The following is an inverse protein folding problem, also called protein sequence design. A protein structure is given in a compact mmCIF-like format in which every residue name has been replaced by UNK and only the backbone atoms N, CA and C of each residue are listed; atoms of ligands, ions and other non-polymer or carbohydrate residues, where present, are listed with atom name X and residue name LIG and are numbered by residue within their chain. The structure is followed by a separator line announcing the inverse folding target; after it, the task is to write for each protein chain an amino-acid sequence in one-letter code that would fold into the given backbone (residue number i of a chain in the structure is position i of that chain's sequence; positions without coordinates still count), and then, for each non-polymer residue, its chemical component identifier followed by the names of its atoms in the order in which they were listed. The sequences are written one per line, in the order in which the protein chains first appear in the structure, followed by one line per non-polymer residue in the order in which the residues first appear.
data_IF_599853638894
#
_entry.id   IF_599853638894
#
_cell.length_a   1.000
_cell.length_b   1.000
_cell.length_c   1.000
_cell.angle_alpha   90.00
_cell.angle_beta   90.00
_cell.angle_gamma   90.00
#
_symmetry.space_group_name_H-M   'P 1'
#
loop_
_entity.id
_entity.type
_entity.pdbx_description
1 polymer ?
#
# COMPACT_ATOMS: atom_id res chain seq x y z
N UNK A 1 9.34 11.35 -15.91
CA UNK A 1 8.03 10.37 -15.64
C UNK A 1 7.45 9.49 -16.24
N UNK A 2 7.63 8.49 -15.45
CA UNK A 2 7.14 7.07 -16.00
C UNK A 2 5.64 6.87 -16.90
N UNK A 3 5.84 7.26 -18.46
CA UNK A 3 4.74 6.48 -18.72
C UNK A 3 3.41 5.59 -18.89
N UNK A 4 2.91 5.62 -17.94
CA UNK A 4 1.89 4.71 -17.48
C UNK A 4 0.94 3.67 -18.60
N UNK A 5 1.31 4.15 -19.81
CA UNK A 5 0.74 3.52 -20.71
C UNK A 5 -0.92 4.06 -21.12
N UNK A 6 -1.05 5.00 -20.67
CA UNK A 6 -2.18 5.51 -20.94
C UNK A 6 -2.57 6.31 -22.42
N UNK A 7 -3.09 5.54 -23.00
CA UNK A 7 -4.29 5.80 -24.07
C UNK A 7 -5.01 7.15 -24.25
N UNK A 8 -4.93 7.74 -25.25
CA UNK A 8 -5.29 9.15 -25.37
C UNK A 8 -6.20 8.88 -26.68
N UNK A 9 -7.80 9.04 -26.74
CA UNK A 9 -8.55 9.43 -27.62
C UNK A 9 -9.09 10.57 -27.82
N UNK A 10 -9.43 10.82 -28.99
CA UNK A 10 -10.10 12.04 -29.30
C UNK A 10 -11.34 11.59 -30.58
N UNK A 11 -12.60 12.05 -30.64
CA UNK A 11 -13.27 12.15 -31.57
C UNK A 11 -13.08 12.34 -33.27
N UNK A 12 -13.58 11.63 -34.24
CA UNK A 12 -13.23 11.93 -35.48
C UNK A 12 -13.89 12.77 -36.09
N UNK A 13 -13.18 13.81 -36.81
CA UNK A 13 -13.61 15.13 -37.36
C UNK A 13 -14.28 16.00 -35.85
N UNK A 14 -13.47 16.01 -35.00
CA UNK A 14 -13.90 16.89 -33.80
C UNK A 14 -13.20 18.13 -33.56
N UNK A 15 -13.64 19.17 -33.75
CA UNK A 15 -12.79 20.31 -33.38
C UNK A 15 -11.68 20.01 -32.90
N UNK A 16 -11.45 19.32 -31.65
CA UNK A 16 -10.48 18.62 -30.79
C UNK A 16 -9.63 18.26 -31.56
N UNK A 17 -9.85 17.09 -32.77
CA UNK A 17 -9.02 16.75 -33.61
C UNK A 17 -8.02 17.18 -34.25
N UNK A 18 -9.26 18.22 -35.32
CA UNK A 18 -8.32 19.82 -35.60
C UNK A 18 -7.30 20.34 -34.57
N UNK A 19 -7.85 20.62 -33.91
CA UNK A 19 -6.82 21.64 -32.75
C UNK A 19 -5.55 20.83 -32.62
N UNK A 20 -5.22 19.42 -32.19
CA UNK A 20 -4.17 18.07 -32.00
C UNK A 20 -3.33 18.29 -33.65
N UNK A 21 -4.35 18.10 -34.43
CA UNK A 21 -3.19 17.74 -35.66
C UNK A 21 -2.74 18.72 -36.08
N UNK A 22 -3.48 20.24 -36.52
CA UNK A 22 -2.55 21.40 -36.76
C UNK A 22 -1.84 22.27 -35.78
N UNK A 23 -1.84 21.92 -34.46
CA UNK A 23 -1.61 22.65 -33.33
C UNK A 23 0.27 22.30 -33.28
N UNK A 24 0.69 23.72 -33.07
CA UNK A 24 2.01 23.87 -32.81
C UNK A 24 2.40 23.69 -31.14
N UNK A 25 3.70 23.57 -30.64
CA UNK A 25 4.17 23.38 -29.51
C UNK A 25 3.91 22.24 -28.72
N UNK A 26 3.05 22.16 -27.64
CA UNK A 26 2.45 21.28 -27.16
C UNK A 26 1.60 20.09 -27.44
N UNK A 27 0.06 20.99 -28.11
CA UNK A 27 -0.55 20.43 -29.16
C UNK A 27 0.06 18.72 -29.93
N UNK A 28 1.48 19.77 -30.97
CA UNK A 28 1.92 18.74 -32.22
C UNK A 28 2.62 17.73 -31.08
N UNK A 29 3.50 17.69 -30.29
CA UNK A 29 4.10 17.10 -29.26
C UNK A 29 3.44 16.25 -29.10
N UNK A 30 2.29 16.35 -28.22
CA UNK A 30 0.77 15.29 -28.04
C UNK A 30 0.87 14.43 -29.43
N UNK A 31 0.39 15.12 -30.31
CA UNK A 31 -0.15 14.75 -31.79
C UNK A 31 0.86 13.88 -32.04
N UNK A 32 2.31 13.78 -32.06
CA UNK A 32 3.03 12.95 -32.49
C UNK A 32 3.32 11.48 -31.68
N UNK A 33 3.32 12.22 -30.33
CA UNK A 33 3.13 10.74 -29.54
C UNK A 33 1.91 9.96 -29.77
N UNK A 34 0.98 10.54 -29.97
CA UNK A 34 -0.53 9.77 -29.70
C UNK A 34 0.33 9.02 -31.59
N UNK A 35 0.55 9.59 -32.28
CA UNK A 35 0.41 8.96 -33.75
C UNK A 35 1.00 7.92 -33.30
N UNK A 36 1.94 8.46 -32.88
CA UNK A 36 3.98 7.02 -32.87
C UNK A 36 3.71 5.58 -31.81
N UNK A 37 2.83 6.33 -30.99
CA UNK A 37 2.92 5.71 -29.52
C UNK A 37 1.70 4.42 -29.64
N UNK A 38 0.35 4.90 -30.30
CA UNK A 38 -0.61 4.47 -29.81
C UNK A 38 -0.94 3.72 -31.41
N UNK A 39 -1.04 2.44 -31.39
CA UNK A 39 -2.11 1.79 -32.95
C UNK A 39 -3.79 2.72 -33.50
N UNK A 40 -4.26 3.19 -32.46
CA UNK A 40 -5.80 3.23 -32.72
C UNK A 40 -5.80 4.64 -31.28
N UNK A 41 -5.98 5.71 -31.79
CA UNK A 41 -6.12 7.46 -31.06
C UNK A 41 -7.88 7.90 -30.80
N UNK A 42 -8.21 7.61 -32.41
CA UNK A 42 -9.48 7.92 -32.92
C UNK A 42 -10.65 7.20 -32.60
N UNK A 43 -11.66 8.18 -31.76
CA UNK A 43 -13.07 6.58 -31.68
C UNK A 43 -14.35 8.16 -32.76
N UNK A 44 -14.90 6.81 -33.11
CA UNK A 44 -16.15 7.40 -33.75
C UNK A 44 -17.69 8.50 -32.68
N UNK A 45 -17.78 8.48 -31.97
CA UNK A 45 -18.55 9.26 -30.68
C UNK A 45 -17.53 9.71 -29.61
N UNK A 46 -18.17 10.94 -28.98
CA UNK A 46 -18.15 10.71 -27.39
C UNK A 46 -18.19 9.86 -26.72
N UNK A 47 -19.72 9.35 -26.72
CA UNK A 47 -20.31 8.28 -25.93
C UNK A 47 -19.30 6.93 -25.77
N UNK A 48 -18.75 6.49 -26.96
CA UNK A 48 -17.76 5.45 -26.94
C UNK A 48 -16.85 5.81 -25.82
N UNK A 49 -15.71 6.26 -26.46
CA UNK A 49 -14.69 7.30 -25.41
C UNK A 49 -15.11 7.04 -23.99
N UNK A 50 -16.52 7.65 -23.89
CA UNK A 50 -16.51 7.67 -22.05
C UNK A 50 -17.09 6.42 -21.52
N UNK A 51 -17.43 5.30 -22.65
CA UNK A 51 -17.57 3.89 -22.32
C UNK A 51 -16.81 3.78 -21.82
N UNK A 52 -15.30 3.40 -22.96
CA UNK A 52 -13.63 2.99 -22.80
C UNK A 52 -13.13 3.42 -21.51
N UNK A 53 -13.41 4.70 -21.32
CA UNK A 53 -12.81 5.43 -19.87
C UNK A 53 -13.71 4.87 -18.69
N UNK A 54 -15.18 4.19 -18.20
CA UNK A 54 -15.59 3.59 -17.60
C UNK A 54 -15.05 2.49 -17.62
N UNK A 55 -14.45 1.59 -18.26
CA UNK A 55 -14.15 0.19 -18.03
C UNK A 55 -12.94 0.18 -17.90
N UNK A 56 -11.94 1.09 -18.71
CA UNK A 56 -10.50 1.03 -18.23
C UNK A 56 -9.83 2.06 -17.50
N UNK A 57 -9.10 2.09 -16.70
CA UNK A 57 -8.06 3.12 -15.77
C UNK A 57 -7.24 3.82 -16.70
N UNK A 58 -6.57 3.42 -17.61
CA UNK A 58 -5.98 3.70 -18.33
C UNK A 58 -5.91 4.42 -19.81
N UNK A 59 -6.84 4.75 -19.76
CA UNK A 59 -7.89 5.56 -21.31
C UNK A 59 -8.33 7.07 -20.56
N UNK A 60 -7.64 8.05 -21.33
CA UNK A 60 -8.27 9.30 -21.23
C UNK A 60 -9.25 9.62 -22.72
N UNK A 61 -10.20 10.52 -22.79
CA UNK A 61 -10.70 10.87 -23.70
C UNK A 61 -11.11 12.19 -23.83
N UNK A 62 -10.18 13.02 -24.91
CA UNK A 62 -10.62 14.85 -25.37
C UNK A 62 -11.91 14.88 -26.03
N UNK A 63 -12.75 15.54 -25.51
CA UNK A 63 -13.66 16.32 -25.81
C UNK A 63 -14.32 17.92 -25.49
N UNK A 64 -15.85 18.04 -25.64
CA UNK A 64 -16.10 19.18 -25.66
C UNK A 64 -16.20 18.81 -24.18
N UNK A 65 -15.71 19.62 -22.89
CA UNK A 65 -16.21 19.66 -21.71
C UNK A 65 -18.10 19.15 -21.15
N UNK A 66 -18.93 19.94 -22.14
CA UNK A 66 -20.18 20.10 -21.52
C UNK A 66 -20.92 18.48 -21.66
N UNK A 67 -20.24 18.19 -23.18
CA UNK A 67 -21.08 16.87 -23.37
C UNK A 67 -20.19 15.59 -22.98
N UNK A 68 -18.85 15.90 -22.34
CA UNK A 68 -18.49 14.81 -21.41
C UNK A 68 -19.19 14.61 -19.81
N UNK A 69 -19.54 16.11 -19.24
CA UNK A 69 -19.98 15.75 -18.31
C UNK A 69 -21.36 15.37 -18.36
N UNK A 70 -22.01 16.09 -19.17
CA UNK A 70 -23.45 15.18 -19.65
C UNK A 70 -23.61 13.69 -19.71
N UNK A 71 -22.50 13.31 -20.31
CA UNK A 71 -22.27 11.51 -20.74
C UNK A 71 -21.95 11.00 -19.38
N UNK A 72 -20.82 11.34 -18.70
CA UNK A 72 -20.17 11.45 -17.16
C UNK A 72 -21.35 11.36 -16.53
N UNK A 73 -22.60 12.08 -16.36
CA UNK A 73 -23.75 12.08 -15.69
C UNK A 73 -24.66 10.95 -15.72
N UNK A 74 -24.64 10.57 -17.17
CA UNK A 74 -25.45 9.36 -17.95
C UNK A 74 -25.05 8.05 -17.65
N UNK A 75 -23.60 8.01 -17.73
CA UNK A 75 -22.99 6.77 -17.67
C UNK A 75 -22.86 6.16 -16.20
N UNK A 76 -22.28 7.57 -15.04
CA UNK A 76 -22.14 7.14 -13.52
C UNK A 76 -20.60 7.59 -13.64
N UNK A 77 -20.63 8.16 -12.54
CA UNK A 77 -19.28 9.11 -12.00
C UNK A 77 -18.59 8.29 -11.56
N UNK A 78 -18.11 6.82 -11.74
CA UNK A 78 -17.71 5.88 -11.28
C UNK A 78 -16.18 6.09 -12.37
N UNK A 79 -15.03 5.79 -11.67
CA UNK A 79 -14.06 6.01 -12.77
C UNK A 79 -13.17 7.64 -13.55
N UNK A 80 -14.23 7.87 -13.75
CA UNK A 80 -14.10 9.66 -14.32
C UNK A 80 -13.70 10.92 -13.35
N UNK A 81 -12.54 11.68 -14.25
CA UNK A 81 -11.94 12.76 -13.60
C UNK A 81 -12.33 13.76 -14.51
N UNK A 82 -13.21 14.83 -14.76
CA UNK A 82 -12.85 16.21 -15.52
C UNK A 82 -11.97 16.56 -15.41
N UNK A 83 -10.73 17.02 -16.35
CA UNK A 83 -9.80 17.70 -16.14
C UNK A 83 -10.71 19.73 -16.50
N UNK A 84 -9.37 20.44 -16.13
CA UNK A 84 -9.84 21.93 -16.80
C UNK A 84 -10.04 22.28 -18.39
N UNK A 85 -10.21 23.26 -18.97
CA UNK A 85 -10.55 23.24 -20.30
C UNK A 85 -9.60 23.56 -20.90
N UNK A 86 -9.14 23.19 -21.56
CA UNK A 86 -8.02 23.39 -22.41
C UNK A 86 -7.92 24.49 -22.98
N UNK A 87 -9.01 24.15 -23.84
CA UNK A 87 -9.01 25.74 -24.82
C UNK A 87 -10.92 26.08 -24.60
N UNK A 88 -10.99 27.46 -25.15
CA UNK A 88 -12.36 27.62 -24.82
C UNK A 88 -13.11 27.81 -25.98
N UNK A 89 -14.01 26.74 -26.36
CA UNK A 89 -14.80 27.16 -27.48
C UNK A 89 -16.33 27.81 -27.44
N UNK A 90 -17.15 28.20 -28.30
CA UNK A 90 -18.64 28.30 -27.84
C UNK A 90 -19.05 27.76 -28.94
N UNK A 91 -20.25 27.49 -28.24
CA UNK A 91 -21.26 26.83 -29.53
C UNK A 91 -21.88 27.86 -30.46
N UNK A 92 -22.35 28.21 -31.18
CA UNK A 92 -23.11 29.10 -31.97
C UNK A 92 -24.21 28.87 -32.72
N UNK A 93 -25.26 29.18 -33.54
CA UNK A 93 -26.01 28.53 -34.02
C UNK A 93 -26.07 29.79 -35.80
N UNK A 94 -25.66 28.17 -36.79
CA UNK A 94 -25.11 28.76 -37.91
C UNK A 94 -26.23 29.40 -38.79
N UNK A 95 -26.02 30.50 -39.76
CA UNK A 95 -27.13 31.34 -40.96
C UNK A 95 -26.53 31.06 -41.77
N UNK A 96 -27.24 30.89 -42.80
CA UNK A 96 -27.17 31.44 -44.44
C UNK A 96 -26.85 32.79 -44.44
N UNK A 97 -25.59 32.69 -45.53
CA UNK A 97 -25.16 34.41 -45.65
C UNK A 97 -26.10 34.88 -46.25
N UNK A 98 -26.55 36.32 -45.44
CA UNK A 98 -27.74 37.41 -45.98
C UNK A 98 -28.68 36.76 -45.34
N UNK A 99 -28.72 36.16 -44.30
CA UNK A 99 -30.76 35.83 -43.76
C UNK A 99 -30.70 37.23 -43.11
N UNK A 100 -31.90 37.44 -43.42
CA UNK A 100 -32.75 38.65 -43.05
C UNK A 100 -32.89 38.43 -41.19
N UNK A 101 -32.98 37.24 -40.69
CA UNK A 101 -33.20 37.25 -39.30
C UNK A 101 -32.35 36.80 -38.04
N UNK A 102 -30.69 37.66 -38.51
CA UNK A 102 -29.76 37.27 -37.63
C UNK A 102 -29.84 37.94 -36.66
N UNK A 103 -30.01 39.12 -37.04
CA UNK A 103 -30.05 40.22 -35.94
C UNK A 103 -31.08 39.90 -34.92
N UNK A 104 -32.37 39.88 -35.84
CA UNK A 104 -33.52 39.62 -34.23
C UNK A 104 -33.46 38.62 -33.24
N UNK A 105 -32.68 37.23 -33.86
CA UNK A 105 -32.69 36.16 -33.58
C UNK A 105 -31.16 36.64 -32.53
N UNK A 106 -30.51 37.27 -32.76
CA UNK A 106 -29.27 37.56 -31.90
C UNK A 106 -29.61 38.27 -30.51
N UNK A 107 -30.71 38.89 -31.32
CA UNK A 107 -31.08 39.93 -29.61
C UNK A 107 -32.30 39.54 -28.90
N UNK A 108 -32.46 38.46 -29.71
CA UNK A 108 -33.64 37.56 -28.59
C UNK A 108 -32.69 36.14 -27.81
N UNK A 109 -31.86 35.77 -28.23
CA UNK A 109 -30.89 35.11 -27.79
C UNK A 109 -30.51 35.51 -27.04
N UNK A 110 -29.64 37.39 -27.23
CA UNK A 110 -29.30 37.73 -25.76
C UNK A 110 -30.65 37.88 -24.84
N UNK A 111 -31.66 37.98 -25.19
CA UNK A 111 -32.75 38.40 -23.96
C UNK A 111 -32.61 37.25 -23.03
N UNK A 112 -32.90 36.03 -23.88
CA UNK A 112 -32.97 34.98 -23.52
C UNK A 112 -31.45 34.38 -22.28
N UNK A 113 -30.69 34.87 -22.71
CA UNK A 113 -29.37 34.63 -22.26
C UNK A 113 -29.13 35.48 -20.60
N UNK A 114 -29.29 36.80 -20.75
CA UNK A 114 -29.49 37.62 -19.95
C UNK A 114 -30.44 37.27 -18.49
N UNK A 115 -31.86 36.98 -19.23
CA UNK A 115 -32.71 36.61 -18.38
C UNK A 115 -32.53 34.82 -17.46
N UNK A 116 -31.17 34.32 -17.96
CA UNK A 116 -30.81 33.13 -16.93
C UNK A 116 -31.80 31.84 -18.09
N UNK A 117 -32.05 31.98 -18.65
CA UNK A 117 -33.81 31.08 -19.26
C UNK A 117 -32.43 29.83 -19.89
N UNK A 118 -31.40 30.41 -20.13
CA UNK A 118 -30.59 29.41 -20.78
C UNK A 118 -29.68 28.39 -19.78
N UNK A 119 -29.54 28.83 -18.93
CA UNK A 119 -28.68 28.40 -17.60
C UNK A 119 -29.74 27.27 -16.84
N UNK A 120 -31.52 27.90 -16.27
CA UNK A 120 -32.22 27.33 -15.92
C UNK A 120 -32.69 25.82 -16.81
N UNK A 121 -32.73 26.17 -18.07
CA UNK A 121 -32.64 24.83 -19.25
C UNK A 121 -31.69 23.70 -18.77
N UNK A 122 -30.71 24.56 -18.55
CA UNK A 122 -29.34 23.42 -18.36
C UNK A 122 -29.20 22.76 -17.29
N UNK A 123 -29.99 23.06 -16.19
CA UNK A 123 -30.00 22.88 -15.14
C UNK A 123 -31.09 22.04 -14.78
N UNK A 124 -32.25 22.15 -15.50
CA UNK A 124 -33.35 21.02 -15.69
C UNK A 124 -32.74 19.94 -16.25
N UNK A 125 -32.57 19.90 -17.33
CA UNK A 125 -31.88 19.29 -18.33
C UNK A 125 -30.80 17.72 -17.34
N UNK A 126 -29.79 18.70 -16.66
CA UNK A 126 -29.18 17.66 -15.73
C UNK A 126 -29.98 17.51 -14.75
N UNK A 127 -31.02 17.74 -13.96
CA UNK A 127 -31.70 17.00 -12.78
C UNK A 127 -32.65 16.13 -13.36
N UNK A 128 -32.80 16.11 -14.76
CA UNK A 128 -33.69 14.82 -15.35
C UNK A 128 -33.25 13.83 -15.69
N UNK A 129 -31.63 13.75 -15.86
CA UNK A 129 -30.39 13.02 -16.16
C UNK A 129 -30.11 11.99 -14.56
N UNK A 130 -30.16 12.78 -13.71
CA UNK A 130 -29.47 12.09 -12.44
C UNK A 130 -31.14 11.50 -11.82
N UNK A 131 -32.38 11.75 -12.18
CA UNK A 131 -33.81 11.40 -11.98
C UNK A 131 -33.88 9.67 -12.45
N UNK A 132 -32.89 10.11 -13.69
CA UNK A 132 -33.47 9.03 -14.58
C UNK A 132 -32.15 7.28 -14.28
N UNK A 133 -30.82 8.39 -13.97
CA UNK A 133 -29.82 7.37 -13.39
C UNK A 133 -30.11 6.63 -12.39
N UNK A 134 -30.98 6.85 -11.40
CA UNK A 134 -31.43 6.54 -10.12
C UNK A 134 -32.14 5.30 -10.22
N UNK A 135 -33.16 5.48 -11.20
CA UNK A 135 -34.06 4.40 -11.78
C UNK A 135 -33.92 3.28 -12.62
N UNK A 136 -32.47 3.56 -13.16
CA UNK A 136 -31.85 2.29 -14.19
C UNK A 136 -30.83 1.49 -13.03
N UNK A 137 -30.12 2.57 -12.11
CA UNK A 137 -29.25 1.66 -11.05
C UNK A 137 -30.32 1.13 -10.20
N UNK A 138 -31.21 1.28 -9.70
CA UNK A 138 -32.66 0.61 -8.69
C UNK A 138 -32.72 -0.90 -9.91
N UNK A 139 -33.35 -0.75 -11.09
CA UNK A 139 -33.92 -1.75 -11.62
C UNK A 139 -32.52 -2.72 -11.91
N UNK A 140 -31.43 -2.43 -12.31
CA UNK A 140 -29.79 -3.22 -12.10
C UNK A 140 -30.08 -4.07 -10.46
N UNK A 141 -29.65 -2.93 -9.17
CA UNK A 141 -29.61 -3.58 -8.36
C UNK A 141 -30.76 -4.30 -7.54
N UNK A 142 -31.51 -5.13 -8.23
CA UNK A 142 -32.99 -5.79 -7.92
C UNK A 142 -32.16 -7.19 -7.56
N UNK A 143 -30.81 -7.78 -7.78
CA UNK A 143 -30.10 -9.15 -7.82
C UNK A 143 -29.27 -9.11 -6.21
N UNK A 144 -29.29 -8.39 -5.28
CA UNK A 144 -28.62 -8.30 -4.53
C UNK A 144 -28.87 -7.40 -3.25
N UNK A 145 -29.23 -7.94 -2.21
CA UNK A 145 -29.45 -7.74 -0.79
C UNK A 145 -29.72 -5.94 -0.25
N UNK A 146 -30.60 -5.58 0.27
CA UNK A 146 -30.49 -4.31 0.54
C UNK A 146 -29.41 -3.43 1.69
N UNK A 147 -29.02 -2.68 1.98
CA UNK A 147 -28.90 -1.91 3.12
C UNK A 147 -28.73 -0.23 3.30
N UNK A 148 -29.57 0.66 3.33
CA UNK A 148 -29.20 1.80 3.45
C UNK A 148 -30.10 2.86 2.69
N UNK A 149 -30.98 3.03 3.39
CA UNK A 149 -32.43 4.22 2.62
C UNK A 149 -31.52 5.92 2.78
N UNK A 150 -32.00 6.47 1.87
CA UNK A 150 -32.24 8.20 1.60
C UNK A 150 -30.48 8.93 1.59
N UNK A 151 -30.11 9.60 0.38
CA UNK A 151 -29.73 10.95 0.22
C UNK A 151 -29.68 11.18 -1.20
N UNK A 152 -31.02 12.15 -1.69
CA UNK A 152 -30.85 12.54 -3.08
C UNK A 152 -30.76 14.27 -3.04
N UNK A 153 -30.04 14.50 -2.41
CA UNK A 153 -29.61 16.04 -2.59
C UNK A 153 -28.16 16.86 -2.47
N UNK A 154 -27.39 15.83 -2.59
CA UNK A 154 -26.16 15.59 -2.53
C UNK A 154 -25.08 15.44 -3.84
N UNK A 155 -25.59 15.08 -4.85
CA UNK A 155 -24.56 14.92 -5.98
C UNK A 155 -23.42 15.76 -6.62
N UNK A 156 -23.87 17.03 -6.07
CA UNK A 156 -22.61 17.99 -6.39
C UNK A 156 -21.47 18.24 -5.31
N UNK A 157 -21.94 18.02 -4.51
CA UNK A 157 -21.20 18.32 -2.98
C UNK A 157 -20.36 16.98 -2.54
N UNK A 158 -20.38 16.09 -3.17
CA UNK A 158 -20.00 14.00 -3.11
C UNK A 158 -18.21 13.81 -3.68
N UNK A 159 -18.08 15.02 -4.45
CA UNK A 159 -16.64 14.69 -5.04
C UNK A 159 -15.45 15.25 -3.51
N UNK A 160 -16.00 15.86 -3.18
CA UNK A 160 -15.43 16.43 -1.89
C UNK A 160 -15.52 15.57 -0.52
N UNK A 161 -16.68 15.13 -0.10
CA UNK A 161 -17.11 14.39 0.56
C UNK A 161 -16.99 12.86 0.81
N UNK A 162 -16.24 12.45 -0.31
CA UNK A 162 -15.87 11.10 -0.43
C UNK A 162 -14.01 10.74 -0.14
N UNK A 163 -13.73 12.13 -0.21
CA UNK A 163 -12.17 12.24 0.69
C UNK A 163 -12.49 12.12 2.00
N UNK A 164 -13.65 11.96 2.89
CA UNK A 164 -13.63 12.04 4.45
C UNK A 164 -14.42 10.91 4.55
N UNK A 165 -13.28 9.28 5.49
CA UNK A 165 -13.60 8.39 5.81
C UNK A 165 -13.82 7.00 4.95
N UNK A 166 -12.42 7.26 4.37
CA UNK A 166 -12.52 5.58 3.86
C UNK A 166 -11.86 4.54 5.06
N UNK A 167 -12.55 3.95 6.26
CA UNK A 167 -12.40 3.01 7.37
C UNK A 167 -11.14 2.51 6.84
N UNK A 168 -10.40 2.47 7.82
CA UNK A 168 -9.11 1.79 8.19
C UNK A 168 -9.19 0.48 7.25
N UNK A 169 -8.64 -0.11 6.39
CA UNK A 169 -8.69 -1.04 6.06
C UNK A 169 -7.57 -2.10 6.41
N UNK A 170 -7.45 -3.32 7.07
CA UNK A 170 -6.44 -4.59 7.21
C UNK A 170 -5.41 -4.12 6.69
N UNK A 171 -5.75 -4.08 5.13
CA UNK A 171 -4.38 -4.16 4.07
C UNK A 171 -3.46 -2.68 4.11
N UNK A 172 -4.31 -1.86 4.86
CA UNK A 172 -3.15 -0.02 5.23
C UNK A 172 -2.27 -0.44 6.69
N UNK A 173 -2.54 -1.87 6.79
CA UNK A 173 -2.12 -2.29 8.03
C UNK A 173 -1.14 -3.59 8.64
N UNK A 174 -0.92 -4.25 7.38
CA UNK A 174 -0.54 -5.38 6.93
C UNK A 174 1.11 -4.88 7.36
N UNK A 175 1.85 -3.81 7.12
CA UNK A 175 3.28 -3.71 7.11
C UNK A 175 3.47 -3.49 8.68
N UNK A 176 2.88 -3.23 9.72
CA UNK A 176 2.83 -2.92 11.13
C UNK A 176 2.50 -4.71 11.52
N UNK A 177 1.81 -5.54 10.91
CA UNK A 177 1.72 -6.93 11.22
C UNK A 177 3.11 -7.71 11.13
N UNK A 178 3.23 -7.52 9.46
CA UNK A 178 4.67 -7.75 9.00
C UNK A 178 6.28 -7.91 10.47
N UNK A 179 5.94 -6.09 10.55
CA UNK A 179 7.40 -6.14 11.60
C UNK A 179 7.02 -6.96 12.90
N UNK A 180 5.84 -6.91 13.18
CA UNK A 180 5.51 -7.00 14.57
C UNK A 180 5.82 -9.04 14.71
N UNK A 181 5.48 -9.71 13.44
CA UNK A 181 5.98 -10.56 13.60
C UNK A 181 7.14 -11.11 12.85
N UNK A 182 8.07 -10.56 12.65
CA UNK A 182 9.65 -10.61 12.43
C UNK A 182 9.81 -9.87 13.62
N UNK A 183 9.42 -9.00 14.81
CA UNK A 183 10.16 -8.93 15.96
C UNK A 183 9.84 -9.91 16.74
N UNK A 184 8.73 -10.57 16.49
CA UNK A 184 8.38 -11.66 17.70
C UNK A 184 9.44 -13.21 17.50
N UNK A 185 9.73 -13.40 16.02
CA UNK A 185 10.68 -14.17 15.39
C UNK A 185 11.88 -13.87 15.79
N UNK A 186 12.68 -12.43 15.77
CA UNK A 186 13.61 -12.39 16.30
C UNK A 186 14.24 -12.43 17.58
N UNK A 187 13.25 -11.99 18.51
CA UNK A 187 13.23 -12.27 19.80
C UNK A 187 12.80 -13.71 20.12
N UNK A 188 12.23 -14.89 19.38
CA UNK A 188 12.42 -16.17 19.91
C UNK A 188 13.82 -16.78 19.64
N UNK A 189 13.91 -16.05 18.66
CA UNK A 189 15.76 -16.68 18.38
C UNK A 189 17.07 -15.82 18.89
N UNK A 190 16.79 -14.95 19.18
CA UNK A 190 17.62 -14.43 20.38
C UNK A 190 17.46 -15.25 22.18
N UNK A 191 16.28 -15.60 22.21
CA UNK A 191 16.10 -16.26 23.61
C UNK A 191 16.76 -18.03 23.21
N UNK A 192 16.69 -18.23 22.13
CA UNK A 192 16.73 -19.47 21.78
C UNK A 192 18.93 -19.68 21.86
N UNK A 193 19.46 -18.86 21.50
CA UNK A 193 20.30 -18.26 21.70
C UNK A 193 21.00 -18.29 23.17
N UNK A 194 20.22 -17.50 23.22
CA UNK A 194 20.91 -17.34 25.35
C UNK A 194 20.06 -18.61 26.13
N UNK A 195 19.31 -19.33 25.83
CA UNK A 195 19.45 -20.70 26.30
C UNK A 195 20.44 -21.32 26.09
N UNK A 196 21.12 -21.71 24.78
CA UNK A 196 21.91 -22.47 24.29
C UNK A 196 23.11 -22.35 24.91
N UNK A 197 23.43 -21.13 24.69
CA UNK A 197 24.69 -20.56 25.42
C UNK A 197 25.03 -20.92 27.10
N UNK A 198 23.84 -20.79 27.86
CA UNK A 198 23.52 -20.74 29.12
C UNK A 198 23.31 -22.37 30.01
N UNK A 199 22.89 -23.07 28.70
CA UNK A 199 22.90 -24.92 28.88
C UNK A 199 24.48 -25.23 28.35
N UNK A 200 25.16 -25.00 27.80
CA UNK A 200 26.65 -24.77 27.51
C UNK A 200 27.44 -24.98 28.72
N UNK A 201 27.16 -23.48 29.24
CA UNK A 201 27.64 -22.92 30.08
C UNK A 201 27.84 -23.41 31.45
N UNK A 202 26.62 -23.62 31.70
CA UNK A 202 26.09 -25.32 32.67
C UNK A 202 26.84 -26.71 32.78
N UNK A 203 27.22 -27.18 31.48
CA UNK A 203 27.23 -28.38 31.23
C UNK A 203 28.87 -28.38 31.50
N UNK A 204 29.65 -26.91 31.17
CA UNK A 204 31.11 -26.96 31.37
C UNK A 204 31.18 -26.43 32.57
N UNK A 205 30.61 -26.30 33.42
CA UNK A 205 30.46 -25.93 34.84
C UNK A 205 30.66 -27.33 35.74
N UNK A 206 29.37 -28.14 35.19
CA UNK A 206 29.43 -29.64 35.80
C UNK A 206 30.50 -30.20 35.33
N UNK A 207 31.15 -30.05 34.20
CA UNK A 207 32.18 -30.98 33.95
C UNK A 207 33.50 -30.31 34.57
N UNK A 208 33.55 -29.21 34.64
CA UNK A 208 35.21 -28.58 35.58
C UNK A 208 34.58 -28.63 37.21
N UNK A 209 33.19 -28.93 37.84
CA UNK A 209 33.24 -29.55 39.28
C UNK A 209 33.83 -30.82 39.31
N UNK A 210 33.24 -32.14 38.45
CA UNK A 210 33.27 -33.37 38.22
C UNK A 210 34.99 -33.43 38.16
N UNK A 211 35.98 -33.11 37.40
CA UNK A 211 37.11 -33.00 37.23
C UNK A 211 37.49 -32.65 38.67
N UNK A 212 37.73 -31.20 39.62
CA UNK A 212 37.87 -30.49 40.01
C UNK A 212 37.59 -31.46 41.71
N UNK A 213 36.69 -32.54 41.42
CA UNK A 213 36.27 -33.39 42.59
C UNK A 213 36.87 -34.44 42.56
N UNK A 214 37.42 -35.03 41.36
CA UNK A 214 38.00 -36.16 40.85
C UNK A 214 39.55 -36.03 41.82
N UNK A 215 39.94 -34.84 41.58
CA UNK A 215 41.80 -34.11 41.64
C UNK A 215 41.54 -34.03 43.14
N UNK A 216 40.02 -33.80 43.90
CA UNK A 216 40.22 -33.33 45.64
C UNK A 216 40.47 -34.75 46.28
N UNK A 217 39.65 -35.84 45.59
CA UNK A 217 39.97 -37.00 45.59
C UNK A 217 40.82 -37.99 45.93
N UNK A 218 41.85 -38.00 45.03
CA UNK A 218 43.52 -38.25 44.44
C UNK A 218 43.99 -37.64 45.55
N UNK A 219 43.94 -36.20 45.93
CA UNK A 219 44.62 -35.60 46.75
C UNK A 219 44.38 -36.05 47.75
N UNK A 220 43.50 -36.39 48.36
CA UNK A 220 43.00 -36.58 49.92
C UNK A 220 43.51 -38.38 50.06
N UNK A 221 43.83 -39.21 49.19
CA UNK A 221 44.31 -40.26 48.65
C UNK A 221 45.58 -40.36 48.63
N UNK A 222 46.38 -39.43 48.39
CA UNK A 222 48.06 -39.44 48.31
C UNK A 222 48.07 -38.95 49.92
N UNK A 223 47.47 -37.60 50.65
CA UNK A 223 48.01 -37.17 51.84
C UNK A 223 47.35 -38.49 52.65
N UNK A 224 46.62 -39.42 52.62
CA UNK A 224 46.49 -40.53 53.66
C UNK A 224 47.15 -41.16 53.40
N UNK A 225 47.79 -41.85 52.54
CA UNK A 225 48.95 -42.37 51.99
C UNK A 225 50.03 -42.41 52.37
N UNK A 226 50.29 -41.04 52.36
CA UNK A 226 52.07 -40.03 52.95
C UNK A 226 51.59 -40.14 54.53
N UNK A 227 50.52 -39.88 55.15
CA UNK A 227 50.06 -39.87 56.39
C UNK A 227 49.99 -41.70 57.22
N UNK A 228 49.87 -42.75 56.95
CA UNK A 228 50.18 -44.17 56.62
C UNK A 228 51.80 -44.15 56.91
N UNK A 229 52.78 -43.72 55.50
CA UNK A 229 54.05 -44.36 55.32
C UNK A 229 54.51 -43.10 57.04
N UNK A 230 54.34 -41.99 56.68
CA UNK A 230 54.94 -41.58 58.13
C UNK A 230 54.45 -42.51 59.77
N UNK A 231 53.38 -42.54 60.05
CA UNK A 231 53.24 -42.72 60.74
C UNK A 231 53.82 -44.69 61.08
N UNK A 232 53.78 -45.14 59.77
CA UNK A 232 54.96 -46.51 60.22
C UNK A 232 56.06 -46.49 60.32
N UNK A 233 56.81 -45.64 59.60
CA UNK A 233 58.53 -44.95 60.04
C UNK A 233 58.39 -44.63 61.28
N UNK A 234 57.72 -43.89 61.85
CA UNK A 234 57.34 -43.34 63.36
C UNK A 234 57.36 -44.53 64.38
N UNK A 235 56.95 -45.51 64.16
CA UNK A 235 56.39 -46.74 64.64
C UNK A 235 57.70 -47.38 64.48
N UNK A 236 58.20 -47.91 63.52
CA UNK A 236 59.69 -48.20 63.36
C UNK A 236 60.58 -48.01 64.15
N UNK A 237 60.76 -46.53 63.88
CA UNK A 237 61.91 -45.72 64.27
C UNK A 237 61.45 -46.33 66.07
N UNK A 238 60.65 -45.85 66.68
CA UNK A 238 60.31 -46.17 68.20
C UNK A 238 60.62 -47.69 68.41
N UNK A 239 60.29 -48.71 67.85
CA UNK A 239 60.91 -50.08 67.92
C UNK A 239 62.15 -50.56 67.58
N UNK A 240 62.81 -50.07 67.06
CA UNK A 240 64.06 -49.65 67.16
C UNK A 240 65.32 -48.63 67.89
N UNK A 241 64.44 -47.80 68.69
CA UNK A 241 64.82 -47.06 69.79
C UNK A 241 64.63 -47.70 71.09
N UNK A 242 63.67 -48.57 71.51
CA UNK A 242 63.76 -49.52 72.32
C UNK A 242 64.02 -51.03 72.53
N UNK A 243 64.43 -51.42 71.53
CA UNK A 243 65.47 -52.65 71.02
C UNK A 243 66.94 -52.12 71.35
N UNK A 244 67.45 -50.72 71.16
CA UNK A 244 68.90 -50.51 71.56
C UNK A 244 68.86 -49.94 72.84
N UNK A 245 67.64 -49.62 73.76
CA UNK A 245 67.57 -49.02 74.91
C UNK A 245 67.76 -50.30 75.48
N UNK A 246 67.10 -51.68 75.19
CA UNK A 246 66.79 -53.01 75.72
C UNK A 246 68.97 -53.23 75.75
N UNK A 247 69.06 -53.15 74.85
CA UNK A 247 69.92 -54.19 74.39
C UNK A 247 71.86 -52.97 75.02
N UNK A 248 71.50 -51.74 75.55
CA UNK A 248 72.58 -51.08 76.03
C UNK A 248 72.03 -51.31 77.72
N UNK A 249 70.83 -51.96 78.22
CA UNK A 249 70.76 -52.18 79.93
C UNK A 249 71.30 -53.49 80.31
N UNK A 250 71.24 -54.60 79.01
CA UNK A 250 71.91 -55.61 79.17
C UNK A 250 73.42 -55.94 78.94
N UNK A 251 74.24 -54.72 79.27
CA UNK A 251 75.78 -54.32 79.71
C UNK A 251 75.43 -53.64 80.93
N UNK A 252 74.62 -53.84 82.07
CA UNK A 252 74.88 -53.11 83.28
C UNK A 252 74.65 -54.06 84.12
N UNK A 253 74.46 -55.22 84.09
CA UNK A 253 74.32 -56.83 84.65
C UNK A 253 75.57 -57.43 84.86
#
# INVERSE_FOLDING_TARGET
METRGYQLFVEKYSSSYGLLENGTGLYGDLWNMMTKKQPTFVIDSVEEGVQLVRQSTNVAVVAGRETLFFDIQRFGAENFHLSEKLNTAYSAIAFQIGCPYIENFNRILMAIFEAGILTKMTEDEYEKLGKQQTVVNSDTKNTVVPTGKKETRKAAKATEDNQKSRPISIKMLQGAFYLLFIGHVLSGIALLFEVGIVQQKRNLRSLKRNVLMKIRKIKRRIWLCYSRIVGYFRRRIREMLHDAFLETLEYLE
#
